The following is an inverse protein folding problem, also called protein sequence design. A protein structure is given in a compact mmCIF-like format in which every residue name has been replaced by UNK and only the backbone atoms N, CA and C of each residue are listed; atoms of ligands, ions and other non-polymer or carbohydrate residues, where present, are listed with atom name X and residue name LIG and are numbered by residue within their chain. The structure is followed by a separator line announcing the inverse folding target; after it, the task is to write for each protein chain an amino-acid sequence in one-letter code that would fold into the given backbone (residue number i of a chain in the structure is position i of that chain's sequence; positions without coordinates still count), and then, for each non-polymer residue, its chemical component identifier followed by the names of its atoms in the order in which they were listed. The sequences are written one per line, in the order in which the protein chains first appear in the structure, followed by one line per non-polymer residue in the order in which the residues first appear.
data_IF_782242184550
#
_entry.id   IF_782242184550
#
_cell.length_a   1.000
_cell.length_b   1.000
_cell.length_c   1.000
_cell.angle_alpha   90.00
_cell.angle_beta   90.00
_cell.angle_gamma   90.00
#
_symmetry.space_group_name_H-M   'P 1'
#
loop_
_entity.id
_entity.type
_entity.pdbx_description
1 polymer ?
#
# COMPACT_ATOMS: atom_id res chain seq x y z
N UNK A 1 -26.99 -6.21 -0.79
CA UNK A 1 -25.65 -6.83 -0.12
C UNK A 1 -24.81 -5.84 -0.85
N UNK A 2 -23.70 -5.32 0.45
CA UNK A 2 -23.08 -4.05 0.05
C UNK A 2 -21.69 -4.94 0.51
N UNK A 3 -20.66 -4.67 -0.07
CA UNK A 3 -19.16 -5.05 0.84
C UNK A 3 -18.72 -3.76 1.22
N UNK A 4 -18.71 -3.72 2.73
CA UNK A 4 -19.05 -2.47 3.45
C UNK A 4 -16.86 -2.02 3.28
N UNK A 5 -16.48 -2.61 2.85
CA UNK A 5 -15.07 -2.24 3.28
C UNK A 5 -15.11 -1.43 1.80
N UNK A 6 -15.57 -1.13 1.17
CA UNK A 6 -15.88 -0.11 -0.34
C UNK A 6 -16.17 1.28 -0.01
N UNK A 7 -16.78 1.23 1.27
CA UNK A 7 -17.02 2.90 1.70
C UNK A 7 -15.90 3.01 2.70
N UNK A 8 -14.86 2.20 2.98
CA UNK A 8 -13.65 2.80 3.68
C UNK A 8 -12.97 3.87 2.62
N UNK A 9 -12.63 4.85 3.68
CA UNK A 9 -11.73 6.23 3.65
C UNK A 9 -10.50 5.22 2.81
N UNK A 10 -10.06 4.41 4.36
CA UNK A 10 -8.59 3.94 3.54
C UNK A 10 -8.41 2.84 2.81
N UNK A 11 -9.87 2.09 2.33
CA UNK A 11 -9.45 1.35 1.19
C UNK A 11 -9.30 2.66 -0.25
N UNK A 12 -10.28 3.50 -0.08
CA UNK A 12 -10.15 4.48 -1.25
C UNK A 12 -8.59 4.83 -1.51
N UNK A 13 -8.08 5.29 -0.49
CA UNK A 13 -6.88 6.01 -0.80
C UNK A 13 -5.72 4.67 -0.83
N UNK A 14 -6.14 3.74 -0.29
CA UNK A 14 -5.45 3.07 -0.61
C UNK A 14 -4.90 2.41 -2.39
N UNK A 15 -6.41 2.64 -2.44
CA UNK A 15 -6.43 2.00 -4.02
C UNK A 15 -5.98 3.29 -5.21
N UNK A 16 -6.00 4.62 -4.48
CA UNK A 16 -5.74 5.65 -5.22
C UNK A 16 -3.36 5.44 -4.99
N UNK A 17 -3.08 5.32 -4.35
CA UNK A 17 -1.61 4.74 -3.79
C UNK A 17 -1.15 3.92 -4.61
N UNK A 18 -2.28 2.83 -4.74
CA UNK A 18 -1.57 1.52 -5.99
C UNK A 18 -1.51 1.97 -6.83
N UNK A 19 -3.08 2.81 -7.44
CA UNK A 19 -2.87 3.80 -9.13
C UNK A 19 -1.66 4.14 -9.46
N UNK A 20 -1.38 5.78 -8.10
CA UNK A 20 0.30 6.21 -8.69
C UNK A 20 1.17 5.53 -8.42
N UNK A 21 1.39 4.44 -7.72
CA UNK A 21 2.85 3.69 -7.78
C UNK A 21 2.76 2.82 -9.75
N UNK A 22 1.59 2.52 -9.71
CA UNK A 22 1.37 1.17 -10.73
C UNK A 22 1.63 2.15 -12.06
N UNK A 23 1.33 3.10 -11.62
CA UNK A 23 1.48 4.32 -12.95
C UNK A 23 3.04 4.71 -13.32
N UNK A 24 4.10 4.89 -11.83
CA UNK A 24 5.32 5.38 -12.04
C UNK A 24 6.23 3.58 -12.39
N UNK A 25 5.66 2.65 -12.23
CA UNK A 25 6.35 1.19 -12.21
C UNK A 25 6.26 1.32 -13.77
N UNK A 26 5.09 1.56 -14.27
CA UNK A 26 4.93 1.47 -15.92
C UNK A 26 5.82 2.25 -16.67
N UNK A 27 6.01 3.77 -16.07
CA UNK A 27 6.59 4.10 -16.92
C UNK A 27 7.96 4.34 -16.72
N UNK A 28 8.39 3.81 -15.87
CA UNK A 28 9.58 3.79 -15.38
C UNK A 28 10.82 2.80 -14.62
N UNK A 29 10.15 1.97 -14.72
CA UNK A 29 10.81 0.39 -13.86
C UNK A 29 10.46 -0.68 -14.19
N UNK A 30 9.15 -0.94 -15.08
CA UNK A 30 8.55 -2.21 -15.67
C UNK A 30 9.62 -2.99 -16.82
N UNK A 31 10.19 -1.58 -17.68
CA UNK A 31 11.04 -2.33 -18.68
C UNK A 31 12.69 -2.58 -18.66
N UNK A 32 13.03 -2.26 -17.24
CA UNK A 32 13.97 -2.07 -16.98
C UNK A 32 14.70 -3.12 -15.57
N UNK A 33 13.37 -3.65 -15.10
CA UNK A 33 13.68 -4.16 -13.51
C UNK A 33 12.58 -5.33 -13.40
N UNK A 34 12.36 -6.17 -14.19
CA UNK A 34 11.35 -7.29 -13.76
C UNK A 34 10.76 -7.85 -12.15
N UNK A 35 12.29 -8.03 -11.88
CA UNK A 35 12.18 -8.48 -10.43
C UNK A 35 11.42 -7.25 -9.40
N UNK A 36 12.15 -6.46 -9.38
CA UNK A 36 11.68 -5.18 -8.50
C UNK A 36 10.13 -4.78 -9.20
N UNK A 37 9.67 -4.99 -10.29
CA UNK A 37 8.27 -4.38 -10.97
C UNK A 37 7.36 -5.58 -9.94
N UNK A 38 7.90 -7.06 -9.95
CA UNK A 38 7.43 -8.01 -9.34
C UNK A 38 6.95 -7.94 -8.01
N UNK A 39 7.89 -7.70 -7.34
CA UNK A 39 7.97 -7.44 -5.71
C UNK A 39 6.86 -5.84 -5.47
N UNK A 40 7.18 -5.10 -5.99
CA UNK A 40 6.31 -3.87 -5.78
C UNK A 40 4.89 -4.20 -6.73
N UNK A 41 4.79 -4.80 -7.37
CA UNK A 41 3.40 -5.10 -7.48
C UNK A 41 2.74 -6.18 -6.30
N UNK A 42 3.31 -7.20 -6.30
CA UNK A 42 2.77 -7.75 -4.51
C UNK A 42 2.69 -6.88 -4.15
N UNK A 43 3.60 -6.35 -3.58
CA UNK A 43 2.56 -5.11 -2.34
C UNK A 43 1.97 -4.75 -2.24
N UNK A 44 1.80 -3.95 -3.58
CA UNK A 44 0.63 -2.83 -3.75
C UNK A 44 -0.75 -3.59 -3.79
N UNK A 45 -0.67 -4.46 -4.18
CA UNK A 45 -1.92 -5.62 -4.16
C UNK A 45 -2.23 -5.76 -2.95
N UNK A 46 -1.39 -6.32 -1.44
CA UNK A 46 -1.20 -6.88 -0.61
C UNK A 46 -1.51 -6.03 0.23
N UNK A 47 -1.35 -4.46 0.13
CA UNK A 47 -2.11 -3.15 0.53
C UNK A 47 -3.74 -3.66 0.42
N UNK A 48 -4.53 -3.56 -0.60
CA UNK A 48 -5.29 -3.42 -1.14
C UNK A 48 -6.08 -4.64 -0.17
N UNK A 49 -6.14 -5.70 -0.78
CA UNK A 49 -6.71 -6.91 -0.44
C UNK A 49 -6.66 -7.66 1.33
N UNK A 50 -5.89 -6.78 1.66
CA UNK A 50 -5.77 -6.63 3.17
C UNK A 50 -6.89 -6.43 3.61
N UNK A 51 -6.98 -5.08 3.54
CA UNK A 51 -8.05 -4.19 4.10
C UNK A 51 -9.18 -4.86 3.72
N UNK A 52 -9.46 -5.39 2.60
CA UNK A 52 -10.90 -5.93 1.92
C UNK A 52 -10.99 -7.39 2.94
N UNK A 53 -10.03 -8.26 3.04
CA UNK A 53 -9.82 -9.66 3.41
C UNK A 53 -10.54 -9.57 4.92
N UNK A 54 -9.78 -8.75 5.97
CA UNK A 54 -9.83 -8.25 7.36
C UNK A 54 -10.95 -7.89 7.48
N UNK A 55 -11.88 -6.73 6.46
CA UNK A 55 -13.04 -6.53 6.91
C UNK A 55 -14.02 -7.33 6.70
N UNK A 56 -14.05 -8.62 6.55
CA UNK A 56 -14.92 -9.58 6.08
C UNK A 56 -14.49 -10.73 7.36
N UNK A 57 -14.23 -10.49 7.89
CA UNK A 57 -13.84 -11.14 9.51
C UNK A 57 -14.97 -10.88 10.71
N UNK A 58 -15.07 -11.50 11.57
CA UNK A 58 -16.01 -11.07 12.54
C UNK A 58 -16.00 -10.72 13.60
N UNK A 59 -14.46 -11.00 13.91
CA UNK A 59 -13.27 -10.53 15.03
C UNK A 59 -12.89 -9.01 14.32
N UNK A 60 -12.66 -7.99 15.84
CA UNK A 60 -11.91 -7.12 15.12
C UNK A 60 -10.55 -7.34 15.78
N UNK A 61 -10.27 -7.87 16.20
CA UNK A 61 -8.66 -8.90 16.42
C UNK A 61 -8.32 -8.87 15.24
N UNK A 62 -8.67 -9.95 14.38
CA UNK A 62 -8.40 -10.47 13.34
C UNK A 62 -8.52 -9.09 12.31
N UNK A 63 -9.41 -8.60 12.16
CA UNK A 63 -9.07 -7.51 11.31
C UNK A 63 -8.39 -6.05 11.72
N UNK A 64 -7.88 -6.09 12.94
CA UNK A 64 -6.52 -5.43 13.40
C UNK A 64 -4.89 -5.85 12.96
N UNK A 65 -5.86 -7.69 12.39
CA UNK A 65 -3.95 -8.37 11.94
C UNK A 65 -3.98 -8.00 10.75
N UNK A 66 -4.95 -8.36 9.73
CA UNK A 66 -4.97 -8.11 8.33
C UNK A 66 -4.63 -6.51 8.12
N UNK A 67 -4.90 -5.40 8.90
CA UNK A 67 -4.49 -3.91 8.66
C UNK A 67 -3.06 -4.01 8.73
N UNK A 68 -2.41 -4.80 9.96
CA UNK A 68 -1.22 -4.75 10.27
C UNK A 68 -0.40 -5.42 9.03
N UNK A 69 -0.76 -6.33 8.47
CA UNK A 69 0.18 -6.65 6.91
C UNK A 69 -0.17 -5.80 6.19
N UNK A 70 -1.04 -5.05 5.60
CA UNK A 70 -1.15 -3.75 4.93
C UNK A 70 -0.85 -2.85 5.13
N UNK A 71 -0.35 -2.44 6.32
CA UNK A 71 0.74 -1.46 6.60
C UNK A 71 2.26 -2.16 6.18
N UNK A 72 2.50 -3.26 6.68
CA UNK A 72 3.78 -4.19 6.15
C UNK A 72 4.33 -4.00 4.85
N UNK A 73 3.18 -3.85 4.36
CA UNK A 73 3.08 -3.98 2.38
C UNK A 73 3.51 -2.30 1.82
N UNK A 74 2.78 -1.47 2.64
CA UNK A 74 2.83 -0.50 2.17
C UNK A 74 4.65 -0.06 2.63
N UNK A 75 5.01 -0.33 3.72
CA UNK A 75 6.44 -0.35 3.78
C UNK A 75 7.67 -0.88 2.75
N UNK A 76 6.85 -1.66 2.14
CA UNK A 76 7.48 -2.91 1.45
C UNK A 76 7.77 -1.68 0.17
N UNK A 77 6.62 -0.94 0.16
CA UNK A 77 6.31 -0.24 -1.23
C UNK A 77 7.64 0.97 -1.52
N UNK A 78 8.07 0.93 0.13
CA UNK A 78 8.38 2.32 0.09
C UNK A 78 10.18 1.96 0.30
N UNK A 79 10.55 1.23 0.53
CA UNK A 79 11.31 0.54 0.63
C UNK A 79 12.00 0.09 -1.11
N UNK A 80 11.51 -0.35 -1.99
CA UNK A 80 11.21 -0.47 -3.92
C UNK A 80 11.54 1.06 -4.03
N UNK A 81 10.69 1.84 -3.77
CA UNK A 81 10.94 2.97 -4.08
C UNK A 81 12.32 3.90 -3.75
N UNK A 82 13.01 3.36 -2.53
CA UNK A 82 14.71 4.01 -2.38
C UNK A 82 15.09 2.98 -3.29
N UNK A 83 15.17 1.98 -3.73
CA UNK A 83 16.02 0.93 -4.57
C UNK A 83 15.68 1.55 -5.77
N UNK A 84 14.15 1.74 -6.01
CA UNK A 84 14.07 2.42 -7.60
C UNK A 84 15.30 3.42 -7.88
N UNK A 85 15.28 4.63 -7.03
CA UNK A 85 15.86 5.49 -6.82
C UNK A 85 17.57 5.51 -7.10
N UNK A 86 17.78 4.16 -5.99
CA UNK A 86 19.52 4.15 -5.89
C UNK A 86 20.11 3.36 -7.26
N UNK A 87 18.90 3.11 -8.27
CA UNK A 87 19.17 2.23 -9.69
C UNK A 87 19.18 3.51 -10.26
N UNK A 88 18.47 4.49 -9.90
CA UNK A 88 18.63 5.73 -10.74
C UNK A 88 17.16 5.51 -12.02
N UNK A 89 16.29 4.35 -11.87
CA UNK A 89 14.68 4.29 -12.28
C UNK A 89 14.12 5.38 -12.15
N UNK A 90 14.11 5.79 -10.65
CA UNK A 90 13.23 7.45 -10.44
C UNK A 90 13.62 8.46 -10.01
N UNK A 91 13.55 9.81 -9.76
CA UNK A 91 14.31 10.90 -9.06
C UNK A 91 13.99 11.20 -7.77
N UNK A 92 14.57 11.48 -7.34
CA UNK A 92 14.73 12.04 -5.78
C UNK A 92 13.05 12.58 -5.57
N UNK A 93 12.55 13.54 -6.36
CA UNK A 93 11.49 13.86 -6.25
C UNK A 93 10.32 13.25 -6.21
N UNK A 94 10.24 12.76 -7.53
CA UNK A 94 9.05 11.47 -7.32
C UNK A 94 8.77 10.47 -6.47
N UNK A 95 10.77 9.92 -5.52
CA UNK A 95 10.80 9.23 -4.44
C UNK A 95 9.94 9.40 -3.46
N UNK A 96 10.17 11.04 -2.90
CA UNK A 96 9.75 11.96 -2.09
C UNK A 96 8.12 11.99 -2.26
N UNK A 97 7.38 12.30 -3.17
CA UNK A 97 6.16 12.01 -3.54
C UNK A 97 5.53 10.75 -3.08
N UNK A 98 6.59 9.84 -3.47
CA UNK A 98 5.43 8.42 -3.22
C UNK A 98 5.73 8.11 -1.71
N UNK A 99 6.51 8.64 -1.32
CA UNK A 99 7.08 8.15 0.62
C UNK A 99 5.80 9.30 1.29
N UNK A 100 5.71 10.66 0.75
CA UNK A 100 4.25 11.51 1.41
C UNK A 100 3.06 10.46 1.13
N UNK A 101 2.49 10.21 0.11
CA UNK A 101 1.20 9.36 -0.12
C UNK A 101 1.14 7.74 0.98
N UNK A 102 2.41 7.24 1.07
CA UNK A 102 2.48 6.05 1.91
C UNK A 102 2.59 6.19 3.17
N UNK A 103 3.47 7.73 3.88
CA UNK A 103 3.42 7.93 5.38
C UNK A 103 1.40 8.48 5.12
N UNK A 104 1.16 8.97 4.57
CA UNK A 104 -0.42 9.44 4.68
C UNK A 104 -0.95 8.17 4.96
N UNK A 105 -1.40 7.32 4.37
CA UNK A 105 -1.70 5.84 4.32
C UNK A 105 -1.31 4.99 5.56
N UNK A 106 -0.31 4.87 5.83
CA UNK A 106 0.06 4.26 7.11
C UNK A 106 -0.28 4.98 8.15
N UNK A 107 -0.40 6.18 8.19
CA UNK A 107 -1.77 6.88 9.54
C UNK A 107 -2.77 6.43 9.55
N UNK A 108 -3.67 6.65 8.49
CA UNK A 108 -4.87 5.89 8.54
C UNK A 108 -5.60 4.81 8.95
N UNK A 109 -4.27 3.62 8.66
CA UNK A 109 -4.06 1.80 8.35
C UNK A 109 -3.84 2.17 10.24
N UNK A 110 -2.81 3.04 10.74
CA UNK A 110 -2.94 2.28 12.07
C UNK A 110 -3.96 3.22 13.12
N UNK A 111 -4.41 4.20 12.74
CA UNK A 111 -5.72 4.91 13.01
C UNK A 111 -6.69 3.86 13.42
N UNK A 112 -6.59 3.06 12.00
CA UNK A 112 -8.10 1.94 12.24
C UNK A 112 -8.05 1.24 12.80
N UNK A 113 -6.25 0.50 12.64
CA UNK A 113 -6.19 -0.71 13.24
C UNK A 113 -6.07 -0.28 15.34
N UNK A 114 -5.96 0.57 15.33
CA UNK A 114 -6.01 1.17 16.59
C UNK A 114 -7.38 1.19 17.41
N UNK A 115 -8.21 1.79 16.69
CA UNK A 115 -10.02 1.74 17.19
C UNK A 115 -10.26 0.31 17.32
N UNK A 116 -9.84 -0.67 16.53
CA UNK A 116 -9.64 -2.03 16.14
C UNK A 116 -9.58 -2.59 17.75
N UNK A 117 -8.94 -2.11 18.14
CA UNK A 117 -7.94 -3.20 19.32
C UNK A 117 -8.37 -2.28 21.07
N UNK A 118 -9.29 -1.56 20.92
CA UNK A 118 -10.15 -0.95 21.81
C UNK A 118 -11.33 -0.89 22.22
#
# INVERSE_FOLDING_TARGET
MKFRFKEFRVYKDAKDYCGFCRDVIANHIARRDKSLTGQLDRALNSIVLNIAEGSADNSDAEFARFLGISMRSVYETVAGSDLATLYEYIDEDLNQRIEEKAYSLVKQLASFRNKLKT
#
